data_IF_874321629960
#
_entry.id   IF_874321629960
#
_cell.length_a   1.000
_cell.length_b   1.000
_cell.length_c   1.000
_cell.angle_alpha   90.00
_cell.angle_beta   90.00
_cell.angle_gamma   90.00
#
_symmetry.space_group_name_H-M   'P 1'
#
loop_
_entity.id
_entity.type
_entity.pdbx_description
1 polymer ?
#
# COMPACT_ATOMS: atom_id res chain seq x y z
N UNK A 1 -10.88 -1.70 -0.86
CA UNK A 1 -11.74 -2.62 -1.57
C UNK A 1 -10.97 -4.15 -1.03
N UNK A 2 -11.85 -4.55 -0.57
CA UNK A 2 -10.97 -6.59 -0.08
C UNK A 2 -11.34 -7.21 -1.19
N UNK A 3 -10.57 -7.61 -2.08
CA UNK A 3 -10.98 -8.89 -2.71
C UNK A 3 -9.73 -9.91 -2.03
N UNK A 4 -10.65 -11.07 -2.06
CA UNK A 4 -9.73 -12.65 -1.96
C UNK A 4 -8.78 -12.47 -0.68
N UNK A 5 -8.60 -11.28 0.42
CA UNK A 5 -7.83 -10.95 1.92
C UNK A 5 -6.82 -10.16 1.21
N UNK A 6 -7.34 -9.76 -0.29
CA UNK A 6 -6.01 -8.29 -0.80
C UNK A 6 -6.59 -7.08 -1.13
N UNK A 7 -6.25 -6.01 -0.32
CA UNK A 7 -6.67 -4.54 -0.30
C UNK A 7 -5.70 -3.98 -1.43
N UNK A 8 -7.24 -3.24 -1.93
CA UNK A 8 -7.13 -1.91 -2.78
C UNK A 8 -7.67 -1.11 -2.35
N UNK A 9 -6.98 -0.11 -2.96
CA UNK A 9 -7.35 1.38 -3.05
C UNK A 9 -8.19 2.25 -4.45
N UNK A 10 -9.34 2.48 -4.61
CA UNK A 10 -9.26 3.22 -5.75
C UNK A 10 -9.83 4.71 -5.35
N UNK A 11 -8.73 5.22 -6.35
CA UNK A 11 -8.84 6.75 -6.05
C UNK A 11 -10.44 7.46 -6.56
N UNK A 12 -10.23 8.97 -6.58
CA UNK A 12 -11.62 9.54 -7.33
C UNK A 12 -12.03 9.44 -7.60
N UNK A 13 -11.21 8.93 -8.53
CA UNK A 13 -11.52 8.75 -10.40
C UNK A 13 -12.14 6.98 -11.07
N UNK A 14 -12.16 6.06 -9.82
CA UNK A 14 -12.28 4.76 -9.78
C UNK A 14 -10.95 3.94 -10.46
N UNK A 15 -10.29 4.75 -10.72
CA UNK A 15 -9.11 3.90 -10.80
C UNK A 15 -7.92 3.63 -9.87
N UNK A 16 -7.43 2.27 -9.85
CA UNK A 16 -6.89 1.08 -8.60
C UNK A 16 -5.65 2.18 -8.50
N UNK A 17 -5.12 2.62 -6.98
CA UNK A 17 -4.63 3.65 -6.85
C UNK A 17 -2.88 2.40 -6.77
N UNK A 18 -1.61 3.29 -6.71
CA UNK A 18 -0.62 2.38 -6.81
C UNK A 18 0.67 3.31 -6.49
N UNK A 19 1.59 2.70 -5.58
CA UNK A 19 2.94 3.64 -4.88
C UNK A 19 2.26 3.72 -3.59
N UNK A 20 3.11 4.89 -3.26
CA UNK A 20 2.83 5.34 -1.98
C UNK A 20 1.16 6.31 -1.88
N UNK A 21 0.84 5.72 -0.61
CA UNK A 21 -0.90 6.36 -0.48
C UNK A 21 -0.69 6.77 0.99
N UNK A 22 -1.48 8.29 1.23
CA UNK A 22 -1.40 9.06 2.41
C UNK A 22 -2.75 9.04 2.79
N UNK A 23 -3.37 8.37 3.71
CA UNK A 23 -4.52 8.48 4.16
C UNK A 23 -4.71 9.29 5.73
N UNK A 24 -4.96 10.65 5.55
CA UNK A 24 -4.87 10.95 7.27
C UNK A 24 -3.52 11.33 7.68
N UNK A 25 -2.64 11.73 7.61
CA UNK A 25 -0.89 10.78 8.21
C UNK A 25 -0.66 9.73 8.04
N UNK A 26 -1.34 8.74 7.51
CA UNK A 26 -0.88 6.93 7.89
C UNK A 26 -0.60 6.48 6.24
N UNK A 27 0.87 6.03 5.69
CA UNK A 27 1.10 5.93 4.95
C UNK A 27 0.86 4.51 4.58
N UNK A 28 0.66 4.25 3.26
CA UNK A 28 0.49 2.66 2.79
C UNK A 28 1.22 2.33 1.17
N UNK A 29 1.68 1.41 1.19
CA UNK A 29 2.39 1.39 0.10
C UNK A 29 1.34 0.16 -0.97
N UNK A 30 1.15 0.31 -2.45
CA UNK A 30 0.29 -0.59 -3.18
C UNK A 30 1.16 -0.76 -4.31
N UNK A 31 1.41 -2.23 -4.65
CA UNK A 31 2.41 -2.62 -5.76
C UNK A 31 1.78 -2.08 -7.11
N UNK A 32 2.39 -2.55 -8.21
CA UNK A 32 2.07 -2.23 -9.12
C UNK A 32 1.04 -2.87 -9.60
N UNK A 33 -0.03 -3.94 -9.27
CA UNK A 33 -0.85 -4.46 -9.37
C UNK A 33 -1.95 -3.56 -8.65
N UNK A 34 -1.74 -2.89 -7.76
CA UNK A 34 -2.47 -2.25 -6.39
C UNK A 34 -2.81 -2.93 -5.54
N UNK A 35 -1.75 -4.08 -5.17
CA UNK A 35 -2.65 -4.31 -4.21
C UNK A 35 -1.67 -4.34 -2.83
N UNK A 36 -2.19 -3.77 -1.53
CA UNK A 36 -1.68 -3.40 -0.47
C UNK A 36 -0.77 -4.36 -0.50
N UNK A 37 0.79 -3.47 -0.07
CA UNK A 37 1.69 -4.26 0.95
C UNK A 37 2.22 -4.82 2.04
N UNK A 38 2.29 -5.41 2.43
CA UNK A 38 2.74 -5.74 4.14
C UNK A 38 3.96 -6.16 4.29
N UNK A 39 4.68 -6.48 5.24
CA UNK A 39 5.89 -6.80 5.61
C UNK A 39 7.18 -5.73 5.08
N UNK A 40 8.15 -6.41 4.92
CA UNK A 40 9.21 -6.03 4.03
C UNK A 40 9.39 -5.44 2.76
N UNK A 41 9.33 -4.55 2.41
CA UNK A 41 9.60 -4.44 0.86
C UNK A 41 10.69 -3.32 0.14
N UNK A 42 11.09 -4.10 -0.64
CA UNK A 42 12.84 -2.91 -0.88
C UNK A 42 12.00 -2.02 -2.24
N UNK A 43 12.34 -0.60 -2.33
CA UNK A 43 11.82 -0.01 -3.37
C UNK A 43 13.33 1.13 -3.42
N UNK A 44 13.78 0.90 -4.63
CA UNK A 44 14.93 1.58 -5.12
C UNK A 44 16.33 0.92 -4.25
N UNK A 45 16.83 -0.23 -3.87
CA UNK A 45 17.85 -0.35 -2.49
C UNK A 45 17.36 -0.06 -1.23
N UNK A 46 16.11 0.63 -1.07
CA UNK A 46 15.79 1.48 0.26
C UNK A 46 14.65 -0.13 1.06
N UNK A 47 14.86 -0.33 2.30
CA UNK A 47 13.98 -1.02 2.90
C UNK A 47 12.76 -0.47 3.65
N UNK A 48 11.75 -0.79 3.87
CA UNK A 48 10.58 -0.23 4.36
C UNK A 48 9.91 -1.85 4.78
N UNK A 49 9.48 -1.66 5.94
CA UNK A 49 8.59 -2.16 6.64
C UNK A 49 7.20 -1.72 7.18
N UNK A 50 6.41 -2.55 6.12
CA UNK A 50 4.76 -2.16 6.71
C UNK A 50 4.61 -3.46 7.43
N UNK A 51 3.08 -3.01 8.65
CA UNK A 51 2.48 -4.01 9.41
C UNK A 51 1.96 -4.98 9.13
N UNK A 52 0.89 -5.21 9.76
CA UNK A 52 0.43 -6.56 9.24
C UNK A 52 -1.44 -5.58 9.03
N UNK A 53 -1.56 -4.18 9.03
CA UNK A 53 -2.40 -3.58 8.34
C UNK A 53 -1.83 -2.77 7.82
N UNK A 54 -0.56 -3.07 6.69
CA UNK A 54 -0.09 -2.31 6.02
C UNK A 54 0.28 -1.07 5.95
N UNK A 55 0.21 -0.52 7.39
CA UNK A 55 0.58 0.44 7.57
C UNK A 55 2.09 1.03 7.55
N UNK A 56 2.41 1.86 7.25
CA UNK A 56 4.33 2.15 7.36
C UNK A 56 4.90 2.77 8.46
N UNK A 57 5.64 1.93 8.99
CA UNK A 57 6.17 1.96 10.20
C UNK A 57 7.97 2.65 10.27
N UNK A 58 7.42 4.06 10.75
CA UNK A 58 8.97 4.81 10.36
C UNK A 58 9.78 4.15 11.24
#
# INVERSE_FOLDING_TARGET
LNLGGTWYYLNASGAMATGWLDLGGTWYYLNASGAMASGWINLGGTWYYLDANGVWVK
#
